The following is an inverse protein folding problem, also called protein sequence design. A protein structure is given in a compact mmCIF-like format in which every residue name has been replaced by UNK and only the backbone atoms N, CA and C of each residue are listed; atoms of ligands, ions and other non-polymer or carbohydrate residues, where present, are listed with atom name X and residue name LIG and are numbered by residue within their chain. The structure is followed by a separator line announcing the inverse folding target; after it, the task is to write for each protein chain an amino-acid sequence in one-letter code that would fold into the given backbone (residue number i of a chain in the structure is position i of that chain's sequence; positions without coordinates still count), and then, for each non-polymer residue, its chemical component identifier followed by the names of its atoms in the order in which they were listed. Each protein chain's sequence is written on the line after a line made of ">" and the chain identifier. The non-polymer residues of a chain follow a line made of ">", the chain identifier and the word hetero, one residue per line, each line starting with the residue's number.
data_IF_814990126105
#
_entry.id   IF_814990126105
#
_cell.length_a   1.000
_cell.length_b   1.000
_cell.length_c   1.000
_cell.angle_alpha   90.00
_cell.angle_beta   90.00
_cell.angle_gamma   90.00
#
_symmetry.space_group_name_H-M   'P 1'
#
loop_
_entity.id
_entity.type
_entity.pdbx_description
1 polymer ?
#
# COMPACT_ATOMS: atom_id res chain seq x y z
N UNK A 1 8.57 -14.44 23.86
CA UNK A 1 6.67 -15.11 23.89
C UNK A 1 6.34 -14.33 21.93
N UNK A 2 6.26 -15.92 21.32
CA UNK A 2 6.74 -15.22 20.47
C UNK A 2 5.09 -15.74 19.81
N UNK A 3 4.29 -14.99 19.17
CA UNK A 3 2.59 -14.90 18.96
C UNK A 3 2.98 -14.86 17.25
N UNK A 4 2.67 -16.21 16.73
CA UNK A 4 2.35 -16.47 15.37
C UNK A 4 1.37 -17.12 15.24
N UNK A 5 -0.17 -16.59 15.66
CA UNK A 5 -1.21 -17.19 15.35
C UNK A 5 -1.46 -16.68 14.04
N UNK A 6 -1.18 -17.28 13.04
CA UNK A 6 -1.87 -18.01 11.62
C UNK A 6 -3.18 -18.70 11.79
N UNK A 7 -4.55 -17.75 12.35
CA UNK A 7 -5.47 -18.32 11.85
C UNK A 7 -5.88 -18.75 10.22
N UNK A 8 -5.62 -19.91 10.34
CA UNK A 8 -6.54 -20.74 8.83
C UNK A 8 -7.84 -21.44 9.54
N UNK A 9 -8.94 -20.96 8.88
CA UNK A 9 -9.82 -22.08 8.74
C UNK A 9 -11.13 -21.33 7.59
N UNK A 10 -11.32 -22.46 6.76
CA UNK A 10 -10.59 -23.68 6.18
C UNK A 10 -12.00 -23.99 5.16
N UNK A 11 -12.24 -23.58 4.26
CA UNK A 11 -13.37 -24.39 2.99
C UNK A 11 -13.24 -24.09 1.61
N UNK A 12 -13.33 -22.79 1.35
CA UNK A 12 -12.39 -22.71 -0.57
C UNK A 12 -12.12 -21.26 -0.66
N UNK A 13 -11.26 -21.04 -1.32
CA UNK A 13 -9.59 -19.67 -1.04
C UNK A 13 -9.63 -18.85 -2.21
N UNK A 14 -9.22 -17.67 -2.12
CA UNK A 14 -9.13 -16.77 -3.12
C UNK A 14 -8.01 -16.60 -3.81
N UNK A 15 -7.49 -18.00 -4.19
CA UNK A 15 -6.65 -18.05 -4.91
C UNK A 15 -6.65 -19.03 -6.46
N UNK A 16 -7.55 -19.68 -6.28
CA UNK A 16 -8.46 -20.53 -7.40
C UNK A 16 -9.40 -19.20 -8.12
N UNK A 17 -9.53 -18.26 -7.83
CA UNK A 17 -10.32 -16.89 -8.10
C UNK A 17 -9.34 -16.27 -8.92
N UNK A 18 -8.08 -16.10 -8.63
CA UNK A 18 -6.94 -14.81 -9.84
C UNK A 18 -6.49 -16.13 -11.10
N UNK A 19 -6.42 -16.78 -10.40
CA UNK A 19 -6.03 -18.30 -11.95
C UNK A 19 -7.34 -18.24 -12.72
N UNK A 20 -8.62 -18.38 -12.15
CA UNK A 20 -9.23 -17.59 -13.16
C UNK A 20 -10.01 -16.50 -14.05
N UNK A 21 -9.04 -15.29 -13.41
CA UNK A 21 -9.51 -14.35 -13.86
C UNK A 21 -7.78 -13.89 -14.69
N UNK A 22 -6.97 -14.47 -14.46
CA UNK A 22 -6.01 -14.47 -15.69
C UNK A 22 -6.01 -15.24 -16.87
N UNK A 23 -7.19 -16.02 -16.77
CA UNK A 23 -7.32 -16.85 -17.84
C UNK A 23 -8.42 -16.00 -18.87
N UNK A 24 -8.89 -15.16 -18.28
CA UNK A 24 -10.30 -14.82 -18.78
C UNK A 24 -9.71 -13.19 -19.26
N UNK A 25 -8.98 -12.78 -19.19
CA UNK A 25 -8.38 -11.59 -19.90
C UNK A 25 -8.31 -10.59 -19.34
N UNK A 26 -8.57 -10.31 -18.15
CA UNK A 26 -9.19 -9.45 -16.83
C UNK A 26 -7.63 -9.01 -15.92
N UNK A 27 -7.39 -7.81 -16.35
CA UNK A 27 -6.28 -7.29 -14.90
C UNK A 27 -7.13 -7.41 -13.87
N UNK A 28 -6.45 -7.19 -12.77
CA UNK A 28 -6.70 -7.23 -11.18
C UNK A 28 -5.37 -6.56 -10.64
N UNK A 29 -5.70 -5.58 -9.48
CA UNK A 29 -4.19 -4.41 -9.28
C UNK A 29 -3.82 -6.12 -7.70
N UNK A 30 -2.55 -6.68 -7.74
CA UNK A 30 -2.51 -7.55 -7.20
C UNK A 30 -1.81 -6.68 -5.51
N UNK A 31 -2.36 -7.38 -4.57
CA UNK A 31 -1.76 -7.20 -3.50
C UNK A 31 -0.57 -8.46 -2.89
N UNK A 32 0.33 -8.14 -2.44
CA UNK A 32 1.30 -9.11 -1.78
C UNK A 32 0.87 -10.60 -1.18
N UNK A 33 -0.62 -10.36 -0.84
CA UNK A 33 -1.11 -11.77 -0.16
C UNK A 33 -1.33 -12.54 -1.16
N UNK A 34 -1.52 -12.42 -2.79
CA UNK A 34 -1.40 -13.08 -3.72
C UNK A 34 -0.14 -13.78 -3.69
N UNK A 35 1.19 -13.60 -4.02
CA UNK A 35 2.27 -13.62 -3.66
C UNK A 35 2.52 -14.84 -2.70
N UNK A 36 2.42 -14.40 -1.47
CA UNK A 36 2.54 -15.64 -1.02
C UNK A 36 2.05 -16.59 -0.95
N UNK A 37 0.46 -16.61 -1.48
CA UNK A 37 -0.45 -17.71 -1.74
C UNK A 37 -0.25 -18.63 -3.24
N UNK A 38 0.03 -17.94 -3.86
CA UNK A 38 1.07 -18.89 -5.15
C UNK A 38 2.13 -19.33 -4.54
N UNK A 39 3.09 -18.93 -4.18
CA UNK A 39 3.87 -19.73 -3.22
C UNK A 39 3.54 -21.18 -2.66
N UNK A 40 2.57 -21.20 -1.81
CA UNK A 40 1.99 -22.41 -0.80
C UNK A 40 1.39 -23.06 -1.69
N UNK A 41 0.76 -22.54 -3.11
CA UNK A 41 0.17 -23.71 -3.87
C UNK A 41 1.19 -24.63 -4.70
N UNK A 42 1.79 -23.48 -5.50
CA UNK A 42 3.38 -23.99 -5.81
C UNK A 42 4.19 -25.05 -5.41
N UNK A 43 4.48 -24.59 -3.90
CA UNK A 43 5.37 -25.84 -3.23
C UNK A 43 4.23 -27.22 -2.88
N UNK A 44 3.02 -26.79 -3.00
CA UNK A 44 2.37 -28.79 -2.49
C UNK A 44 2.28 -29.18 -4.24
N UNK A 45 2.65 -28.15 -5.24
CA UNK A 45 2.74 -28.71 -6.71
C UNK A 45 4.24 -29.52 -6.87
N UNK A 46 5.07 -28.87 -6.17
CA UNK A 46 6.20 -29.13 -6.87
C UNK A 46 6.48 -30.39 -5.95
N UNK A 47 5.78 -30.91 -4.26
CA UNK A 47 5.73 -32.00 -4.04
C UNK A 47 5.71 -33.72 -4.78
N UNK A 48 4.26 -33.21 -6.07
CA UNK A 48 3.61 -34.08 -6.76
C UNK A 48 5.25 -34.41 -7.83
N UNK A 49 5.98 -33.59 -8.07
CA UNK A 49 7.26 -33.73 -9.22
C UNK A 49 8.00 -35.30 -8.18
N UNK A 50 8.72 -36.32 -9.52
CA UNK A 50 9.55 -36.76 -9.48
C UNK A 50 11.08 -36.14 -8.51
N UNK A 51 10.94 -36.81 -7.32
CA UNK A 51 12.32 -36.16 -6.49
C UNK A 51 13.72 -35.77 -6.87
N UNK A 52 14.25 -36.04 -7.83
CA UNK A 52 15.29 -35.54 -8.98
C UNK A 52 14.74 -34.18 -10.15
N UNK A 53 13.80 -34.19 -9.72
CA UNK A 53 13.24 -32.92 -10.45
C UNK A 53 12.53 -32.01 -9.64
N UNK A 54 12.07 -32.23 -8.36
CA UNK A 54 11.41 -31.17 -7.53
C UNK A 54 12.71 -30.05 -7.26
N UNK A 55 13.73 -30.66 -7.14
CA UNK A 55 15.03 -28.87 -6.82
C UNK A 55 14.97 -28.19 -8.46
N UNK A 56 14.09 -28.60 -9.37
CA UNK A 56 14.40 -27.43 -10.62
C UNK A 56 13.05 -26.91 -10.73
N UNK A 57 12.18 -27.57 -10.30
CA UNK A 57 10.75 -27.22 -10.66
C UNK A 57 10.40 -26.11 -9.20
N UNK A 58 11.55 -26.21 -8.14
CA UNK A 58 11.24 -25.65 -7.01
C UNK A 58 12.09 -23.74 -7.33
N UNK A 59 13.56 -23.87 -8.15
CA UNK A 59 14.42 -22.80 -8.56
C UNK A 59 14.06 -22.19 -9.65
N UNK A 60 12.36 -22.67 -10.47
CA UNK A 60 11.88 -22.06 -11.30
C UNK A 60 10.92 -21.12 -10.80
N UNK A 61 10.27 -21.66 -9.81
CA UNK A 61 8.96 -20.90 -8.79
C UNK A 61 9.53 -19.74 -8.54
N UNK A 62 10.88 -19.85 -7.37
CA UNK A 62 11.70 -19.17 -6.59
C UNK A 62 11.74 -17.69 -7.77
N UNK A 63 12.06 -18.18 -9.26
CA UNK A 63 12.69 -17.42 -10.51
C UNK A 63 11.02 -16.60 -10.80
N UNK A 64 10.10 -17.00 -10.87
CA UNK A 64 8.86 -16.72 -11.69
C UNK A 64 8.34 -15.51 -10.34
N UNK A 65 8.63 -15.79 -8.80
CA UNK A 65 7.92 -15.06 -8.01
C UNK A 65 9.22 -13.83 -7.97
N UNK A 66 10.51 -13.93 -7.88
CA UNK A 66 11.20 -13.16 -8.36
C UNK A 66 10.98 -11.68 -9.04
N UNK A 67 10.48 -11.90 -10.31
CA UNK A 67 9.91 -11.58 -11.40
C UNK A 67 8.74 -10.55 -11.34
N UNK A 68 7.71 -11.73 -11.09
CA UNK A 68 6.32 -10.96 -10.41
C UNK A 68 6.45 -9.82 -9.44
N UNK A 69 7.40 -9.86 -8.38
CA UNK A 69 7.79 -9.19 -6.89
C UNK A 69 8.23 -7.76 -8.05
N UNK A 70 9.26 -7.92 -8.78
CA UNK A 70 9.92 -6.76 -9.26
C UNK A 70 8.75 -6.20 -9.83
N UNK A 71 7.98 -6.56 -10.77
CA UNK A 71 6.88 -6.09 -11.89
C UNK A 71 5.56 -5.46 -10.92
N UNK A 72 5.26 -6.15 -9.38
CA UNK A 72 4.42 -5.25 -8.73
C UNK A 72 4.99 -4.03 -8.25
N UNK A 73 6.66 -4.20 -7.46
CA UNK A 73 7.06 -2.77 -7.41
C UNK A 73 7.22 -1.77 -8.49
N UNK A 74 7.85 -2.51 -9.65
CA UNK A 74 7.42 -1.21 -10.64
C UNK A 74 6.50 -0.37 -11.03
N UNK A 75 5.28 -1.72 -11.34
CA UNK A 75 3.68 -0.83 -10.73
C UNK A 75 3.78 -0.14 -10.11
N UNK A 76 3.99 -0.76 -8.80
CA UNK A 76 3.92 0.50 -7.53
C UNK A 76 4.11 1.84 -7.84
N UNK A 77 5.81 1.93 -8.14
CA UNK A 77 5.90 3.09 -8.17
C UNK A 77 5.58 3.88 -9.01
N UNK A 78 5.73 3.57 -10.91
CA UNK A 78 4.97 3.93 -11.36
C UNK A 78 3.07 4.81 -11.07
N UNK A 79 2.42 3.91 -10.43
CA UNK A 79 1.32 4.25 -9.93
C UNK A 79 1.06 5.89 -9.00
N UNK A 80 2.39 5.57 -8.35
CA UNK A 80 2.89 7.05 -7.25
C UNK A 80 3.28 8.49 -8.21
N UNK A 81 4.00 7.55 -9.00
CA UNK A 81 4.70 9.05 -9.82
C UNK A 81 3.29 9.37 -10.45
N UNK A 82 3.24 8.67 -11.34
CA UNK A 82 1.57 9.23 -12.04
C UNK A 82 0.67 9.85 -11.18
N UNK A 83 0.64 9.82 -9.66
CA UNK A 83 -0.17 10.45 -8.79
C UNK A 83 0.43 11.71 -8.72
N UNK A 84 1.97 11.59 -8.56
CA UNK A 84 2.14 13.23 -8.23
C UNK A 84 2.05 13.98 -9.31
N UNK A 85 2.59 13.35 -10.45
CA UNK A 85 2.49 14.57 -11.58
C UNK A 85 1.10 14.72 -11.73
N UNK A 86 0.04 14.00 -11.79
CA UNK A 86 -1.20 14.54 -11.53
C UNK A 86 -1.73 15.19 -10.76
N UNK A 87 -1.29 14.96 -9.26
CA UNK A 87 -1.72 16.00 -7.99
C UNK A 87 -1.00 17.52 -8.54
N UNK A 88 0.01 17.80 -9.03
CA UNK A 88 0.81 18.92 -9.52
C UNK A 88 0.19 19.83 -10.99
N UNK A 89 -0.23 18.55 -11.44
CA UNK A 89 -1.16 19.42 -12.93
C UNK A 89 -2.50 19.80 -12.41
N UNK A 90 -3.42 19.21 -11.65
CA UNK A 90 -4.31 19.25 -11.44
C UNK A 90 -4.72 20.03 -10.15
N UNK A 91 -3.80 20.30 -8.83
CA UNK A 91 -3.86 21.08 -7.71
C UNK A 91 -2.58 22.14 -7.69
N UNK A 92 -1.80 22.04 -9.05
CA UNK A 92 -0.60 23.34 -8.70
C UNK A 92 0.61 22.77 -7.93
N UNK A 93 1.12 23.93 -7.10
CA UNK A 93 2.35 23.51 -5.87
C UNK A 93 2.04 22.15 -5.03
N UNK A 94 3.06 21.79 -4.98
CA UNK A 94 2.85 20.21 -3.92
C UNK A 94 4.22 20.80 -3.20
N UNK A 95 4.01 20.48 -1.70
CA UNK A 95 4.43 20.48 -0.47
C UNK A 95 5.08 19.02 -0.18
N UNK A 96 6.15 18.92 -0.18
CA UNK A 96 6.40 17.52 0.65
C UNK A 96 6.44 17.63 2.28
N UNK A 97 5.85 16.49 2.68
CA UNK A 97 6.00 16.03 4.32
C UNK A 97 6.03 15.05 4.45
N UNK A 98 7.58 14.42 5.38
CA UNK A 98 8.60 13.78 6.13
C UNK A 98 8.07 13.80 7.60
N UNK A 99 7.47 12.24 7.72
CA UNK A 99 7.56 11.65 9.07
C UNK A 99 8.85 12.25 9.56
N UNK A 100 8.71 11.96 11.19
CA UNK A 100 10.24 12.37 11.85
C UNK A 100 10.93 10.72 11.76
N UNK A 101 12.27 10.92 11.22
CA UNK A 101 13.29 9.77 10.94
C UNK A 101 13.02 9.10 9.13
N UNK A 102 11.85 10.30 8.73
CA UNK A 102 12.33 10.24 6.95
C UNK A 102 11.40 9.06 6.15
N UNK A 103 11.24 7.61 6.99
CA UNK A 103 10.48 6.72 6.26
C UNK A 103 8.87 6.45 5.86
N UNK A 104 8.11 7.61 6.18
CA UNK A 104 7.18 8.29 5.63
C UNK A 104 7.33 9.80 4.64
N UNK A 105 7.07 9.37 3.26
CA UNK A 105 7.05 10.55 2.43
C UNK A 105 5.82 11.11 1.93
N UNK A 106 5.38 11.88 1.74
CA UNK A 106 3.96 12.55 1.15
C UNK A 106 3.96 13.55 0.49
N UNK A 107 3.80 13.84 -0.95
CA UNK A 107 3.76 14.80 -1.65
C UNK A 107 1.97 15.19 -2.24
N UNK A 108 1.92 16.27 -1.19
CA UNK A 108 0.57 17.17 -0.84
C UNK A 108 0.29 18.43 -1.80
N UNK A 109 -0.93 18.68 -2.26
CA UNK A 109 -1.45 19.73 -2.83
C UNK A 109 -1.60 21.30 -1.81
N UNK A 110 -0.62 21.79 -1.47
CA UNK A 110 -0.32 22.82 -0.82
C UNK A 110 -1.31 23.78 -1.25
N UNK A 111 -2.39 24.44 -1.46
CA UNK A 111 -3.46 24.77 -1.69
C UNK A 111 -4.62 24.18 -0.77
N UNK A 112 -4.63 22.71 -0.74
CA UNK A 112 -5.65 21.94 0.45
C UNK A 112 -4.90 22.05 1.63
N UNK A 113 -3.70 21.76 1.50
CA UNK A 113 -2.91 21.62 2.86
C UNK A 113 -2.96 22.60 3.85
N UNK A 114 -3.15 23.81 3.23
CA UNK A 114 -3.32 25.20 3.92
C UNK A 114 -4.53 25.37 4.19
N UNK A 115 -5.55 25.35 3.50
CA UNK A 115 -7.15 25.23 3.48
C UNK A 115 -7.24 24.23 4.34
N UNK A 116 -6.71 23.27 4.89
CA UNK A 116 -6.95 22.12 6.40
C UNK A 116 -6.17 22.93 7.25
N UNK A 117 -5.32 23.65 7.45
CA UNK A 117 -4.39 24.21 8.42
C UNK A 117 -4.79 26.02 9.05
N UNK A 118 -5.19 26.35 7.99
CA UNK A 118 -6.24 27.83 8.68
C UNK A 118 -7.70 27.61 8.51
N UNK A 119 -8.50 26.72 8.24
CA UNK A 119 -9.66 26.99 8.85
C UNK A 119 -9.60 26.02 9.98
N UNK A 120 -10.96 27.34 10.88
CA UNK A 120 -11.46 26.52 12.48
C UNK A 120 -12.53 25.70 12.39
N UNK A 121 -13.29 25.73 11.78
CA UNK A 121 -14.15 24.80 11.03
C UNK A 121 -14.37 23.30 11.11
N UNK A 122 -14.36 22.71 12.01
CA UNK A 122 -13.51 20.93 12.14
C UNK A 122 -14.38 20.28 10.80
N UNK A 123 -16.10 20.53 10.60
CA UNK A 123 -16.40 19.86 9.46
C UNK A 123 -15.92 19.79 7.94
N UNK A 124 -15.78 21.31 7.84
CA UNK A 124 -14.85 21.99 6.91
C UNK A 124 -13.57 21.08 6.79
N UNK A 125 -12.77 21.22 8.08
CA UNK A 125 -11.36 20.21 8.15
C UNK A 125 -11.48 18.79 7.99
N UNK A 126 -12.46 18.13 8.15
CA UNK A 126 -12.86 16.37 7.88
C UNK A 126 -12.58 16.58 6.61
N UNK A 127 -13.84 17.04 5.83
CA UNK A 127 -14.25 17.21 4.45
C UNK A 127 -13.32 16.84 3.85
N UNK A 128 -11.88 18.00 3.87
CA UNK A 128 -10.79 17.95 3.56
C UNK A 128 -9.44 17.04 3.64
N UNK A 129 -9.77 16.50 4.64
CA UNK A 129 -8.67 15.59 5.23
C UNK A 129 -9.03 14.50 4.54
N UNK A 130 -10.56 14.12 4.27
CA UNK A 130 -11.24 12.83 3.29
C UNK A 130 -11.05 13.12 2.16
N UNK A 131 -10.81 14.19 1.07
CA UNK A 131 -10.46 14.51 -0.43
C UNK A 131 -8.84 14.02 -0.35
N UNK A 132 -8.46 14.52 0.81
CA UNK A 132 -6.57 14.51 0.78
C UNK A 132 -6.44 13.47 0.26
N UNK A 133 -7.15 12.57 1.22
CA UNK A 133 -6.81 11.12 1.73
C UNK A 133 -6.83 10.19 0.55
N UNK A 134 -7.85 10.59 0.10
CA UNK A 134 -8.36 9.69 -1.53
C UNK A 134 -7.24 10.22 -2.65
N UNK A 135 -7.29 11.75 -2.68
CA UNK A 135 -6.11 12.03 -3.97
C UNK A 135 -4.59 11.17 -3.61
N UNK A 136 -4.19 11.04 -2.01
CA UNK A 136 -3.18 10.21 -1.64
C UNK A 136 -2.71 9.29 -1.83
N UNK A 137 -4.06 8.24 -2.27
CA UNK A 137 -4.44 6.93 -1.76
C UNK A 137 -3.02 5.75 -2.41
N UNK A 138 -2.71 6.18 -3.75
CA UNK A 138 -1.87 5.26 -4.21
C UNK A 138 -0.12 5.96 -3.67
N UNK A 139 -0.08 7.09 -2.80
CA UNK A 139 1.14 7.20 -2.09
C UNK A 139 0.48 6.62 -0.78
N UNK A 140 -0.42 6.75 -0.50
CA UNK A 140 -0.36 5.67 1.45
C UNK A 140 -0.68 4.50 1.21
N UNK A 141 -1.13 3.60 0.29
CA UNK A 141 -1.07 2.33 0.02
C UNK A 141 0.20 1.14 0.14
N UNK A 142 0.99 2.33 -0.19
CA UNK A 142 2.56 1.68 -0.06
C UNK A 142 3.01 1.55 1.53
N UNK A 143 2.27 2.27 2.32
CA UNK A 143 2.89 2.16 3.75
C UNK A 143 2.15 1.10 4.55
N UNK A 144 2.92 0.20 4.86
CA UNK A 144 2.63 -0.79 5.99
C UNK A 144 1.63 -0.33 7.20
N UNK A 145 1.14 -1.38 7.89
CA UNK A 145 0.25 -0.70 9.19
C UNK A 145 1.40 -0.56 9.98
N UNK A 146 2.50 -1.76 10.52
CA UNK A 146 3.30 -1.35 11.24
C UNK A 146 4.26 -0.08 10.97
N UNK A 147 4.60 0.08 10.27
CA UNK A 147 5.33 1.90 9.87
C UNK A 147 4.11 3.37 10.23
N UNK A 148 2.70 2.52 9.83
CA UNK A 148 1.88 3.77 10.04
C UNK A 148 1.81 4.00 11.57
N UNK A 149 1.56 2.80 12.33
CA UNK A 149 1.31 2.68 13.70
C UNK A 149 2.41 3.24 14.36
N UNK A 150 3.64 3.32 13.76
CA UNK A 150 4.70 3.83 14.88
C UNK A 150 4.76 5.30 14.39
N UNK A 151 4.29 6.26 13.48
CA UNK A 151 4.22 7.32 13.21
C UNK A 151 2.79 7.95 14.01
N UNK A 152 1.52 7.03 13.92
CA UNK A 152 0.09 7.84 14.32
C UNK A 152 0.18 7.51 16.00
N UNK A 153 1.24 6.65 16.42
CA UNK A 153 1.14 6.21 18.01
C UNK A 153 -0.22 5.35 17.96
N UNK A 154 -0.85 4.65 17.35
CA UNK A 154 -2.01 4.09 18.04
C UNK A 154 -1.73 2.36 17.14
N UNK A 155 -2.76 1.67 17.37
CA UNK A 155 -2.36 0.00 16.65
C UNK A 155 -3.44 0.53 15.11
N UNK A 156 -2.83 -0.04 14.17
CA UNK A 156 -3.79 0.34 12.74
C UNK A 156 -3.63 -1.03 11.89
N UNK A 157 -4.69 -0.98 11.68
CA UNK A 157 -5.07 -2.17 10.61
C UNK A 157 -4.71 -1.65 9.32
N UNK A 158 -4.39 -0.74 8.68
CA UNK A 158 -4.31 -0.18 7.36
C UNK A 158 -5.31 0.41 6.77
N UNK A 159 -6.13 0.56 7.71
CA UNK A 159 -8.04 1.20 6.95
C UNK A 159 -7.58 2.57 6.47
N UNK A 160 -8.68 3.07 5.70
CA UNK A 160 -9.18 4.52 5.26
C UNK A 160 -8.98 5.43 6.96
N UNK A 161 -9.21 5.24 7.86
CA UNK A 161 -9.17 5.83 8.91
C UNK A 161 -7.97 5.91 9.50
N UNK A 162 -7.41 4.90 9.87
CA UNK A 162 -5.65 5.15 9.75
C UNK A 162 -4.93 6.13 8.57
N UNK A 163 -5.00 6.16 7.29
CA UNK A 163 -4.59 6.87 6.82
C UNK A 163 -5.52 8.58 6.58
N UNK A 164 -6.66 8.87 7.75
CA UNK A 164 -7.15 9.87 7.51
C UNK A 164 -5.75 10.78 8.82
N UNK A 165 -5.71 9.75 10.08
CA UNK A 165 -5.27 10.04 11.05
C UNK A 165 -3.91 10.65 10.96
N UNK A 166 -2.69 10.00 9.57
CA UNK A 166 -1.92 10.41 9.01
C UNK A 166 -1.65 11.77 8.09
N UNK A 167 -2.53 11.44 7.39
CA UNK A 167 -2.89 13.09 6.87
C UNK A 167 -3.04 13.91 7.38
N UNK A 168 -4.12 13.81 8.81
CA UNK A 168 -4.51 15.16 9.40
C UNK A 168 -3.15 15.67 10.27
N UNK A 169 -2.04 14.58 11.05
CA UNK A 169 -0.63 14.49 11.26
C UNK A 169 0.18 16.05 10.36
N UNK A 170 0.20 15.11 9.25
CA UNK A 170 1.23 15.63 7.96
C UNK A 170 0.78 17.23 7.79
N UNK A 171 -0.88 17.74 7.97
CA UNK A 171 -1.21 19.05 7.49
C UNK A 171 -0.89 19.65 8.68
N UNK A 172 -0.83 19.41 9.85
CA UNK A 172 -0.31 20.11 10.97
C UNK A 172 0.81 20.22 11.22
N UNK A 173 1.86 19.41 10.94
CA UNK A 173 3.09 19.52 10.58
C UNK A 173 3.26 20.14 9.75
N UNK A 174 3.01 20.25 8.42
CA UNK A 174 3.42 21.17 7.30
C UNK A 174 2.78 22.86 8.26
N UNK A 175 1.88 23.07 8.62
CA UNK A 175 1.34 24.31 9.14
C UNK A 175 1.90 24.89 10.40
N UNK A 176 2.80 23.71 11.05
CA UNK A 176 3.91 24.34 11.91
C UNK A 176 4.90 24.67 11.65
N UNK A 177 5.06 23.98 10.34
CA UNK A 177 6.83 24.45 9.70
C UNK A 177 6.88 25.84 8.83
N UNK A 178 5.64 26.42 8.73
CA UNK A 178 5.40 27.72 7.74
C UNK A 178 4.94 28.96 8.25
N UNK A 179 4.63 28.90 9.53
CA UNK A 179 4.06 29.68 10.60
C UNK A 179 5.29 29.88 11.88
#
# INVERSE_FOLDING_TARGET
>A
MNLYVVVTDDTIDDAALLAALEVAGIEAQVKPLHLQRAAQVSAEVIAEYPPGEQGHARDILIAWMDEALDAADDARLKRITDNIERLKRDHGELVTWRCPGGYIVLDMPLGITNAVGLTSNDAYRLIRIRELTDLLLPQLERIAPSILQGVIGVECSGDRSDYERLVALACREIFRHQN
#
